data_IF_322849961790
#
_entry.id   IF_322849961790
#
_cell.length_a   1.000
_cell.length_b   1.000
_cell.length_c   1.000
_cell.angle_alpha   90.00
_cell.angle_beta   90.00
_cell.angle_gamma   90.00
#
_symmetry.space_group_name_H-M   'P 1'
#
loop_
_entity.id
_entity.type
_entity.pdbx_description
1 polymer ?
#
# COMPACT_ATOMS: atom_id res chain seq x y z
N UNK A 1 77.00 1.98 -50.61
CA UNK A 1 76.58 0.87 -51.96
C UNK A 1 75.16 0.12 -51.64
N UNK A 2 74.95 -0.01 -52.79
CA UNK A 2 73.04 -0.71 -53.10
C UNK A 2 71.88 -0.35 -52.36
N UNK A 3 71.49 0.44 -52.79
CA UNK A 3 69.57 0.41 -52.51
C UNK A 3 69.20 -0.53 -52.90
N UNK A 4 68.04 -0.91 -52.26
CA UNK A 4 66.74 -1.91 -52.81
C UNK A 4 65.67 -2.00 -52.17
N UNK A 5 64.54 -1.38 -51.56
CA UNK A 5 62.80 -1.69 -52.39
C UNK A 5 62.08 -2.09 -51.70
N UNK A 6 61.48 -1.60 -50.95
CA UNK A 6 59.81 -2.53 -50.74
C UNK A 6 58.92 -1.78 -49.60
N UNK A 7 58.24 -0.98 -50.94
CA UNK A 7 56.70 -0.24 -50.45
C UNK A 7 55.67 -1.23 -50.31
N UNK A 8 54.96 -1.54 -48.99
CA UNK A 8 53.90 -2.24 -48.85
C UNK A 8 52.96 -1.11 -48.38
N UNK A 9 51.34 -1.00 -49.18
CA UNK A 9 50.43 -0.32 -48.48
C UNK A 9 49.87 -1.52 -47.79
N UNK A 10 49.70 -1.20 -46.73
CA UNK A 10 48.22 -1.96 -46.15
C UNK A 10 47.94 -0.79 -45.38
N UNK A 11 46.68 -0.18 -46.27
CA UNK A 11 46.01 0.49 -45.39
C UNK A 11 44.83 -0.40 -45.42
N UNK A 12 44.20 -0.44 -44.13
CA UNK A 12 43.31 -1.45 -43.26
C UNK A 12 43.23 -2.47 -42.50
N UNK A 13 43.06 -1.66 -41.31
CA UNK A 13 42.59 -2.41 -40.02
C UNK A 13 42.20 -1.55 -39.11
N UNK A 14 41.49 -0.60 -39.56
CA UNK A 14 40.66 0.30 -38.80
C UNK A 14 39.15 -0.86 -39.00
N UNK A 15 38.47 -0.97 -37.56
CA UNK A 15 37.86 -1.73 -37.44
C UNK A 15 37.42 -3.56 -37.11
N UNK A 16 38.07 -3.86 -35.89
CA UNK A 16 38.13 -5.09 -35.57
C UNK A 16 38.02 -5.16 -33.59
N UNK A 17 37.80 -3.65 -33.01
CA UNK A 17 37.74 -4.04 -31.51
C UNK A 17 36.78 -3.19 -31.12
N UNK A 18 35.23 -3.36 -31.62
CA UNK A 18 34.25 -2.81 -31.30
C UNK A 18 32.81 -3.99 -31.12
N UNK A 19 33.30 -4.76 -31.62
CA UNK A 19 32.10 -5.94 -31.18
C UNK A 19 31.90 -6.54 -30.36
N UNK A 20 32.85 -6.23 -28.49
CA UNK A 20 32.85 -6.91 -26.98
C UNK A 20 32.01 -5.94 -26.69
N UNK A 21 31.26 -5.40 -26.94
CA UNK A 21 30.53 -4.40 -25.67
C UNK A 21 28.95 -4.34 -25.79
N UNK A 22 28.22 -4.95 -27.03
CA UNK A 22 26.98 -5.50 -27.27
C UNK A 22 26.34 -6.16 -26.47
N UNK A 23 26.74 -7.08 -25.81
CA UNK A 23 26.13 -8.08 -24.95
C UNK A 23 26.34 -7.98 -23.14
N UNK A 24 26.75 -6.90 -22.97
CA UNK A 24 26.63 -6.45 -21.89
C UNK A 24 25.42 -5.07 -20.63
N UNK A 25 25.17 -4.89 -21.85
CA UNK A 25 24.02 -3.32 -21.82
C UNK A 25 22.99 -3.86 -21.16
N UNK A 26 22.10 -5.20 -21.61
CA UNK A 26 20.36 -5.68 -21.61
C UNK A 26 20.66 -5.95 -20.23
N UNK A 27 21.66 -6.98 -19.87
CA UNK A 27 20.96 -7.47 -18.35
C UNK A 27 21.75 -6.08 -17.04
N UNK A 28 22.50 -5.24 -17.35
CA UNK A 28 22.68 -4.06 -16.61
C UNK A 28 21.46 -2.91 -16.55
N UNK A 29 20.40 -3.02 -17.67
CA UNK A 29 19.84 -2.46 -18.00
C UNK A 29 18.39 -2.88 -17.13
N UNK A 30 18.79 -3.93 -16.98
CA UNK A 30 16.98 -4.93 -16.94
C UNK A 30 16.77 -4.95 -15.61
N UNK A 31 18.23 -5.17 -15.17
CA UNK A 31 18.34 -5.29 -13.67
C UNK A 31 18.34 -3.61 -12.66
N UNK A 32 18.38 -2.70 -13.61
CA UNK A 32 18.77 -1.55 -12.83
C UNK A 32 16.76 -1.50 -13.30
N UNK A 33 16.11 -1.01 -14.01
CA UNK A 33 14.58 -1.28 -13.95
C UNK A 33 13.98 -2.00 -13.01
N UNK A 34 14.14 -3.21 -12.78
CA UNK A 34 13.80 -4.24 -11.78
C UNK A 34 14.08 -3.20 -10.50
N UNK A 35 15.26 -2.36 -10.32
CA UNK A 35 15.45 -2.38 -9.13
C UNK A 35 14.65 -0.48 -8.75
N UNK A 36 14.68 0.19 -9.71
CA UNK A 36 13.24 0.99 -9.84
C UNK A 36 12.49 0.77 -9.65
N UNK A 37 11.61 0.11 -10.09
CA UNK A 37 9.96 -0.83 -10.26
C UNK A 37 9.96 -1.13 -8.34
N UNK A 38 10.99 -1.90 -8.25
CA UNK A 38 10.93 -2.20 -6.81
C UNK A 38 11.04 -0.57 -5.54
N UNK A 39 12.22 -0.17 -5.77
CA UNK A 39 12.13 1.05 -4.90
C UNK A 39 10.61 1.99 -4.92
N UNK A 40 9.90 2.32 -6.43
CA UNK A 40 8.25 2.72 -6.54
C UNK A 40 7.98 1.72 -5.66
N UNK A 41 7.14 0.60 -5.59
CA UNK A 41 6.63 -0.71 -4.65
C UNK A 41 6.66 0.14 -3.20
N UNK A 42 7.96 -0.24 -2.87
CA UNK A 42 8.22 0.16 -1.57
C UNK A 42 8.03 1.45 -0.94
N UNK A 43 8.15 2.71 -1.92
CA UNK A 43 7.41 3.30 -1.25
C UNK A 43 5.88 3.76 -1.58
N UNK A 44 5.09 3.43 -2.45
CA UNK A 44 3.85 3.67 -2.83
C UNK A 44 3.23 2.63 -1.89
N UNK A 45 3.75 1.87 -1.65
CA UNK A 45 3.49 0.46 -0.39
C UNK A 45 3.10 1.22 0.72
N UNK A 46 4.18 1.62 1.13
CA UNK A 46 4.63 2.77 2.66
C UNK A 46 3.30 3.75 3.26
N UNK A 47 2.89 4.27 0.85
CA UNK A 47 1.98 5.37 1.40
C UNK A 47 0.53 5.00 1.78
N UNK A 48 0.39 4.24 1.42
CA UNK A 48 -1.21 3.36 1.42
C UNK A 48 -0.88 2.47 3.38
N UNK A 49 -0.43 1.74 2.80
CA UNK A 49 0.15 1.21 4.67
C UNK A 49 -0.60 2.46 5.78
N UNK A 50 0.45 3.58 5.63
CA UNK A 50 0.14 4.84 6.55
C UNK A 50 -1.06 5.70 5.57
N UNK A 51 -1.56 5.95 4.85
CA UNK A 51 -3.22 5.98 4.59
C UNK A 51 -3.78 5.16 5.19
N UNK A 52 -4.01 4.12 5.58
CA UNK A 52 -4.97 2.92 5.78
C UNK A 52 -4.74 3.29 7.54
N UNK A 53 -3.44 3.28 7.87
CA UNK A 53 -3.68 3.36 9.57
C UNK A 53 -4.00 4.61 9.79
N UNK A 54 -3.79 5.70 9.23
CA UNK A 54 -4.29 7.08 9.69
C UNK A 54 -5.83 6.81 10.04
N UNK A 55 -6.83 6.49 8.69
CA UNK A 55 -7.92 6.16 8.57
C UNK A 55 -8.65 5.10 9.97
N UNK A 56 -7.93 4.07 9.97
CA UNK A 56 -7.98 3.36 11.33
C UNK A 56 -8.23 4.01 12.50
N UNK A 57 -7.06 4.39 12.72
CA UNK A 57 -6.78 5.35 13.83
C UNK A 57 -7.99 6.42 14.13
N UNK A 58 -8.06 7.18 12.86
CA UNK A 58 -9.75 8.09 13.19
C UNK A 58 -10.96 7.27 13.23
N UNK A 59 -10.75 6.27 13.10
CA UNK A 59 -12.38 5.49 12.68
C UNK A 59 -12.32 5.07 14.69
N UNK A 60 -11.12 5.09 15.09
CA UNK A 60 -10.99 4.31 16.91
C UNK A 60 -11.19 5.61 17.63
N UNK A 61 -10.47 6.82 17.33
CA UNK A 61 -10.11 7.88 17.96
C UNK A 61 -11.74 8.39 17.83
N UNK A 62 -12.15 8.73 16.45
CA UNK A 62 -13.04 9.48 16.18
C UNK A 62 -14.23 8.82 16.67
N UNK A 63 -14.53 7.76 16.45
CA UNK A 63 -16.05 7.47 16.47
C UNK A 63 -16.09 6.20 17.96
N UNK A 64 -14.98 5.00 17.94
CA UNK A 64 -15.45 4.39 19.30
C UNK A 64 -15.25 4.69 20.44
N UNK A 65 -14.22 6.04 20.80
CA UNK A 65 -13.55 6.60 21.52
C UNK A 65 -14.85 7.76 22.27
N UNK A 66 -15.65 8.28 21.03
CA UNK A 66 -16.52 9.40 21.32
C UNK A 66 -18.11 8.96 21.32
N UNK A 67 -17.94 7.53 21.28
CA UNK A 67 -19.25 7.15 21.63
C UNK A 67 -19.17 6.79 23.38
N UNK A 68 -19.83 7.91 23.91
CA UNK A 68 -19.51 8.07 25.34
C UNK A 68 -20.77 6.96 26.04
N UNK A 69 -20.12 6.84 27.31
CA UNK A 69 -21.34 6.04 28.19
C UNK A 69 -22.75 5.91 27.76
N UNK A 70 -23.67 5.74 28.20
CA UNK A 70 -25.22 5.57 27.47
C UNK A 70 -26.24 6.94 28.25
N UNK A 71 -25.44 7.28 29.41
CA UNK A 71 -25.95 8.84 29.86
C UNK A 71 -25.63 10.25 29.24
N UNK A 72 -24.55 9.93 28.39
CA UNK A 72 -24.18 11.57 27.76
C UNK A 72 -24.67 11.15 26.44
N UNK A 73 -25.03 10.22 25.52
CA UNK A 73 -24.94 10.42 23.77
C UNK A 73 -26.10 11.15 23.75
N UNK A 74 -26.37 12.88 23.52
CA UNK A 74 -27.04 13.66 23.06
C UNK A 74 -27.71 13.06 21.91
N UNK A 75 -28.48 13.72 20.87
CA UNK A 75 -28.93 13.51 19.65
C UNK A 75 -27.80 14.66 18.65
N UNK A 76 -27.28 16.06 19.52
CA UNK A 76 -26.54 16.48 19.07
C UNK A 76 -25.39 15.57 18.52
N UNK A 77 -24.49 14.70 19.44
CA UNK A 77 -23.30 14.02 19.32
C UNK A 77 -23.18 12.95 18.37
N UNK A 78 -24.78 12.11 18.59
CA UNK A 78 -25.38 11.23 17.61
C UNK A 78 -24.82 11.92 15.92
N UNK A 79 -25.40 13.17 15.64
CA UNK A 79 -25.10 13.11 14.24
C UNK A 79 -23.25 13.50 13.70
N UNK A 80 -22.62 14.16 14.75
CA UNK A 80 -21.70 14.15 14.27
C UNK A 80 -20.78 12.66 14.08
N UNK A 81 -21.05 11.91 14.72
CA UNK A 81 -20.90 10.80 15.06
C UNK A 81 -21.02 9.80 13.40
N UNK A 82 -22.50 10.13 13.21
CA UNK A 82 -23.10 9.72 12.05
C UNK A 82 -22.21 10.15 10.73
N UNK A 83 -22.11 11.24 11.08
CA UNK A 83 -21.42 12.47 9.56
C UNK A 83 -19.48 11.95 9.64
N UNK A 84 -19.27 11.63 10.70
CA UNK A 84 -18.15 11.01 11.00
C UNK A 84 -17.95 9.32 9.99
N UNK A 85 -18.59 8.91 10.70
CA UNK A 85 -18.79 7.04 10.20
C UNK A 85 -18.79 7.27 8.44
N UNK A 86 -19.78 8.08 8.09
CA UNK A 86 -20.01 8.50 6.60
C UNK A 86 -19.10 8.78 5.76
N UNK A 87 -18.48 10.19 6.57
CA UNK A 87 -17.02 10.29 5.56
C UNK A 87 -15.96 9.32 5.62
N UNK A 88 -16.00 8.55 6.29
CA UNK A 88 -15.04 7.27 6.65
C UNK A 88 -14.98 6.65 5.81
N UNK A 89 -16.29 5.70 5.74
CA UNK A 89 -17.01 5.05 4.52
C UNK A 89 -16.64 5.52 3.44
N UNK A 90 -16.86 6.66 2.90
CA UNK A 90 -15.97 6.94 1.62
C UNK A 90 -14.61 7.27 1.39
N UNK A 91 -13.99 7.45 2.69
CA UNK A 91 -12.36 7.91 2.24
C UNK A 91 -12.01 6.07 2.00
N UNK A 92 -12.88 5.19 2.80
CA UNK A 92 -12.01 3.69 2.62
C UNK A 92 -12.56 3.55 1.36
N UNK A 93 -13.79 3.90 0.58
CA UNK A 93 -14.12 3.41 -0.82
C UNK A 93 -12.95 3.92 -1.82
N UNK A 94 -13.14 5.19 -1.78
CA UNK A 94 -12.25 5.74 -2.30
C UNK A 94 -10.34 5.26 -2.19
N UNK A 95 -10.00 5.10 -1.26
CA UNK A 95 -8.30 4.55 -0.98
C UNK A 95 -8.47 2.80 -1.52
N UNK A 96 -10.02 2.45 -1.01
CA UNK A 96 -9.63 0.72 -1.81
C UNK A 96 -9.05 0.86 -3.68
N UNK A 97 -10.00 1.77 -4.30
CA UNK A 97 -10.12 1.89 -5.17
C UNK A 97 -8.95 2.71 -6.38
N UNK A 98 -8.59 3.53 -4.81
CA UNK A 98 -7.19 4.19 -5.53
C UNK A 98 -5.92 2.93 -5.60
N UNK A 99 -6.01 2.32 -4.33
CA UNK A 99 -4.96 1.09 -4.06
C UNK A 99 -5.28 -0.24 -5.37
N UNK A 100 -6.23 -0.75 -5.77
CA UNK A 100 -6.46 -1.06 -6.58
C UNK A 100 -6.26 -0.71 -8.34
N UNK A 101 -6.26 0.00 -8.30
CA UNK A 101 -5.96 1.05 -9.42
C UNK A 101 -4.56 1.27 -9.51
N UNK A 102 -3.75 0.88 -8.66
CA UNK A 102 -2.60 1.14 -8.94
C UNK A 102 -1.21 0.04 -9.64
N UNK A 103 -1.23 0.40 -10.60
CA UNK A 103 -0.16 -0.51 -11.49
C UNK A 103 1.47 -0.44 -10.91
N UNK A 104 1.99 0.84 -9.86
CA UNK A 104 3.10 0.32 -9.63
C UNK A 104 3.18 -0.31 -7.82
N UNK A 105 1.85 -0.81 -7.85
CA UNK A 105 2.34 -2.03 -7.11
C UNK A 105 1.26 -3.69 -7.58
N UNK A 106 0.33 -3.60 -8.39
CA UNK A 106 -0.63 -4.64 -9.05
C UNK A 106 0.70 -5.04 -10.46
N UNK A 107 1.24 -4.41 -10.87
CA UNK A 107 2.15 -4.97 -11.74
C UNK A 107 3.47 -5.83 -11.02
N UNK A 108 3.70 -5.39 -9.90
CA UNK A 108 4.48 -6.12 -8.87
C UNK A 108 4.45 -7.30 -7.73
N UNK A 109 3.62 -6.94 -7.38
CA UNK A 109 2.60 -7.55 -6.27
C UNK A 109 1.49 -7.93 -6.44
N UNK A 110 0.39 -8.69 -6.70
CA UNK A 110 -0.78 -8.47 -6.73
C UNK A 110 -1.76 -8.74 -5.71
N UNK A 111 -0.69 -9.98 -4.78
CA UNK A 111 -0.99 -10.28 -3.71
C UNK A 111 -1.18 -8.89 -2.65
N UNK A 112 -0.35 -8.01 -2.55
CA UNK A 112 -0.11 -7.17 -1.69
C UNK A 112 -1.58 -6.14 -1.92
N UNK A 113 -1.60 -5.73 -3.21
CA UNK A 113 -2.48 -5.25 -3.46
C UNK A 113 -4.30 -6.06 -2.73
N UNK A 114 -4.26 -7.46 -2.90
CA UNK A 114 -5.27 -7.52 -2.69
C UNK A 114 -5.38 -7.58 -1.00
N UNK A 115 -4.32 -8.34 -0.58
CA UNK A 115 -4.36 -7.84 0.92
C UNK A 115 -4.44 -6.63 1.74
N UNK A 116 -4.21 -6.01 0.86
CA UNK A 116 -4.77 -4.15 1.47
C UNK A 116 -6.09 -3.77 1.24
N UNK A 117 -6.63 -4.49 -0.02
CA UNK A 117 -8.28 -4.50 -0.21
C UNK A 117 -8.96 -4.99 0.66
N UNK A 118 -8.95 -6.35 1.20
CA UNK A 118 -9.09 -6.58 2.12
C UNK A 118 -9.18 -6.67 3.72
N UNK A 119 -8.14 -6.06 3.84
CA UNK A 119 -7.85 -5.19 5.22
C UNK A 119 -8.65 -3.34 4.92
N UNK A 120 -8.83 -3.44 3.96
CA UNK A 120 -10.04 -2.23 3.72
C UNK A 120 -11.81 -2.31 3.61
N UNK A 121 -11.67 -3.66 3.23
CA UNK A 121 -13.17 -4.45 3.10
C UNK A 121 -13.50 -4.43 4.64
N UNK A 122 -12.73 -4.35 5.92
CA UNK A 122 -12.83 -5.29 6.78
C UNK A 122 -13.19 -3.78 7.66
N UNK A 123 -12.32 -2.71 7.76
CA UNK A 123 -12.71 -1.59 8.30
C UNK A 123 -14.20 -0.90 7.51
N UNK A 124 -14.39 -1.47 6.37
CA UNK A 124 -16.03 -0.82 5.99
C UNK A 124 -16.85 -1.57 6.45
N UNK A 125 -16.82 -2.81 7.01
CA UNK A 125 -17.59 -3.49 7.10
C UNK A 125 -18.28 -3.40 8.98
N UNK A 126 -16.41 -2.79 9.64
CA UNK A 126 -16.67 -1.98 10.68
C UNK A 126 -17.37 -0.95 10.90
N UNK A 127 -17.15 0.28 9.88
CA UNK A 127 -17.68 1.28 9.94
C UNK A 127 -19.57 1.37 9.90
N UNK A 128 -19.57 0.35 9.08
CA UNK A 128 -21.25 0.03 8.54
C UNK A 128 -21.51 -0.57 10.12
N UNK A 129 -21.05 -1.43 10.69
CA UNK A 129 -21.85 -1.61 11.91
C UNK A 129 -21.42 -0.82 12.92
N UNK A 130 -20.86 0.00 13.10
CA UNK A 130 -21.26 0.71 14.05
C UNK A 130 -21.84 2.16 13.89
N UNK A 131 -22.19 2.86 12.32
CA UNK A 131 -22.96 3.34 11.76
C UNK A 131 -24.53 2.56 12.06
N UNK A 132 -24.82 1.51 11.87
CA UNK A 132 -25.80 0.71 11.76
C UNK A 132 -26.38 0.78 13.57
N UNK A 133 -25.39 0.22 14.29
CA UNK A 133 -25.29 0.25 15.87
C UNK A 133 -25.98 2.04 16.41
N UNK A 134 -25.03 2.93 16.00
CA UNK A 134 -25.54 4.71 16.61
C UNK A 134 -26.77 4.88 15.75
N UNK A 135 -27.50 4.28 14.60
CA UNK A 135 -28.69 4.51 14.37
C UNK A 135 -29.71 4.31 14.73
N UNK A 136 -29.09 2.40 15.30
CA UNK A 136 -31.05 1.87 15.91
C UNK A 136 -30.82 1.87 16.97
N UNK A 137 -29.84 1.88 17.97
CA UNK A 137 -29.67 1.74 19.23
C UNK A 137 -29.34 2.85 20.04
N UNK A 138 -28.61 3.85 19.29
CA UNK A 138 -28.31 5.36 20.35
C UNK A 138 -26.84 4.71 21.13
N UNK A 139 -26.96 5.16 22.21
CA UNK A 139 -25.93 4.99 23.36
C UNK A 139 -25.95 3.53 23.96
N UNK A 140 -27.11 2.95 24.16
CA UNK A 140 -27.32 1.35 24.46
C UNK A 140 -26.59 0.82 24.38
N UNK A 141 -25.67 0.92 23.39
CA UNK A 141 -25.31 0.21 22.15
C UNK A 141 -24.01 -0.70 22.62
N UNK A 142 -22.78 -0.29 23.35
CA UNK A 142 -21.61 -0.60 23.91
C UNK A 142 -21.73 -1.49 25.03
N UNK A 143 -22.53 -1.97 25.29
CA UNK A 143 -23.17 -2.92 26.80
C UNK A 143 -23.52 -4.19 25.95
N UNK A 144 -23.65 -4.27 24.42
CA UNK A 144 -23.68 -5.34 24.12
C UNK A 144 -22.53 -6.69 23.73
N UNK A 145 -22.64 -7.40 24.39
CA UNK A 145 -20.84 -8.03 24.54
C UNK A 145 -20.84 -8.65 23.33
N UNK A 146 -21.56 -9.09 22.42
CA UNK A 146 -21.72 -9.32 20.92
C UNK A 146 -21.32 -8.90 19.80
N UNK A 147 -21.59 -7.46 20.22
CA UNK A 147 -21.38 -6.09 19.19
C UNK A 147 -19.62 -5.90 19.15
N UNK A 148 -19.33 -5.58 20.49
CA UNK A 148 -17.80 -5.47 21.30
C UNK A 148 -17.19 -6.65 20.93
N UNK A 149 -17.57 -7.69 20.64
CA UNK A 149 -16.79 -9.06 20.04
C UNK A 149 -16.75 -9.11 18.96
N UNK A 150 -17.84 -8.21 17.90
CA UNK A 150 -17.57 -8.45 16.25
C UNK A 150 -16.81 -7.49 16.47
N UNK A 151 -16.58 -6.16 16.77
CA UNK A 151 -15.72 -5.01 16.07
C UNK A 151 -13.83 -5.42 16.58
N UNK A 152 -14.07 -5.84 17.58
CA UNK A 152 -12.60 -6.57 18.82
C UNK A 152 -12.27 -7.59 17.36
N UNK A 153 -13.03 -8.65 17.15
CA UNK A 153 -12.89 -9.49 15.78
C UNK A 153 -12.09 -8.61 14.43
N UNK A 154 -13.35 -7.78 13.90
CA UNK A 154 -12.73 -7.00 12.45
C UNK A 154 -11.49 -6.00 12.79
N UNK A 155 -11.04 -5.75 14.20
CA UNK A 155 -9.88 -5.20 14.42
C UNK A 155 -8.74 -5.63 14.53
N UNK A 156 -8.88 -7.22 14.73
CA UNK A 156 -7.86 -8.00 14.81
C UNK A 156 -7.55 -8.56 13.16
N UNK A 157 -8.87 -8.41 12.84
CA UNK A 157 -8.51 -8.93 11.34
C UNK A 157 -7.61 -7.20 10.11
N UNK A 158 -8.19 -6.63 10.59
CA UNK A 158 -7.51 -5.53 9.90
C UNK A 158 -6.22 -5.49 10.40
N UNK A 159 -5.61 -5.27 11.34
CA UNK A 159 -4.26 -5.60 12.25
C UNK A 159 -3.33 -6.58 11.45
N UNK A 160 -4.25 -7.77 10.99
CA UNK A 160 -3.54 -9.00 10.55
C UNK A 160 -2.82 -8.91 9.19
N UNK A 161 -4.13 -8.29 8.26
CA UNK A 161 -3.83 -7.52 7.02
C UNK A 161 -2.87 -6.48 7.28
N UNK A 162 -2.66 -5.59 7.71
CA UNK A 162 -1.89 -4.27 7.97
C UNK A 162 -0.59 -4.75 8.09
N UNK A 163 0.11 -6.12 9.65
CA UNK A 163 1.32 -6.88 9.24
C UNK A 163 1.45 -7.49 8.57
N UNK A 164 0.79 -8.08 7.70
CA UNK A 164 0.71 -9.16 6.36
C UNK A 164 1.27 -8.04 4.82
N UNK A 165 0.38 -7.06 4.79
CA UNK A 165 1.19 -5.93 3.81
C UNK A 165 2.73 -5.35 4.16
N UNK A 166 3.13 -5.01 5.48
CA UNK A 166 4.40 -4.67 5.75
C UNK A 166 5.20 -5.37 5.81
N UNK A 167 4.87 -7.06 5.90
CA UNK A 167 5.73 -8.24 5.61
C UNK A 167 5.91 -8.96 4.13
N UNK A 168 5.29 -8.53 2.94
CA UNK A 168 5.13 -8.30 1.75
C UNK A 168 6.28 -7.48 1.62
N UNK A 169 5.80 -6.33 2.00
CA UNK A 169 6.90 -4.93 1.57
C UNK A 169 8.19 -5.20 1.85
N UNK A 170 9.01 -5.54 2.63
CA UNK A 170 9.50 -5.65 3.21
C UNK A 170 10.79 -6.60 2.87
N UNK A 171 9.89 -7.34 2.02
CA UNK A 171 10.91 -8.08 0.63
C UNK A 171 11.30 -7.57 -0.42
N UNK A 172 10.89 -6.80 -0.43
CA UNK A 172 11.31 -5.60 -1.92
C UNK A 172 12.13 -3.79 -1.20
N UNK A 173 12.99 -4.21 0.07
CA UNK A 173 13.39 -3.34 0.86
C UNK A 173 14.35 -2.58 -0.34
N UNK A 174 14.81 -1.37 -0.52
CA UNK A 174 15.82 -0.47 -1.41
C UNK A 174 17.20 -0.94 -0.63
N UNK A 175 17.96 -1.82 -2.28
CA UNK A 175 19.08 -2.51 -1.67
C UNK A 175 20.21 -1.28 -1.12
N UNK A 176 19.84 -0.16 -0.86
CA UNK A 176 20.69 1.02 -0.55
C UNK A 176 20.27 1.33 0.67
N UNK A 177 19.60 0.59 1.90
CA UNK A 177 19.44 0.58 3.17
C UNK A 177 19.93 -0.42 4.07
N UNK A 178 21.27 -0.78 3.37
CA UNK A 178 22.07 -2.20 4.29
C UNK A 178 23.43 -1.49 4.33
#
# INVERSE_FOLDING_TARGET
MKMKKGIVLLTGFLLAFSVFLAGCNGDQKESQEKKEQNDKFYQTGMNYENKLKNTYTILWDGSIDKIPNIDTFSNDNRQEVLDNLSNLEKKLGDLKKEIENDNSLSDINKEYVSNLSNGISKLEAMTIKLNAQVTTRGANTFEDDNFNLEIKELQSEVDDYLNKAVEIRKKYTPSNNS
#
